data_IF_144123510466
#
_entry.id   IF_144123510466
#
_cell.length_a   1.000
_cell.length_b   1.000
_cell.length_c   1.000
_cell.angle_alpha   90.00
_cell.angle_beta   90.00
_cell.angle_gamma   90.00
#
_symmetry.space_group_name_H-M   'P 1'
#
loop_
_entity.id
_entity.type
_entity.pdbx_description
1 polymer ?
#
# COMPACT_ATOMS: atom_id res chain seq x y z
N UNK A 1 11.94 -11.14 11.52
CA UNK A 1 10.91 -10.06 12.22
C UNK A 1 11.75 -8.67 12.13
N UNK A 2 10.91 -7.65 11.91
CA UNK A 2 11.29 -5.82 11.84
C UNK A 2 10.74 -5.27 12.11
N UNK A 3 11.09 -4.11 12.83
CA UNK A 3 10.40 -2.97 13.58
C UNK A 3 9.25 -2.07 12.59
N UNK A 4 8.54 -3.05 11.97
CA UNK A 4 7.41 -2.25 10.59
C UNK A 4 7.19 -1.27 10.70
N UNK A 5 6.69 -0.68 11.68
CA UNK A 5 6.19 0.71 11.90
C UNK A 5 7.30 1.74 11.89
N UNK A 6 8.76 1.39 12.62
CA UNK A 6 9.79 2.19 12.26
C UNK A 6 10.30 2.37 10.77
N UNK A 7 9.98 1.35 10.08
CA UNK A 7 10.51 1.39 8.29
C UNK A 7 9.50 1.75 7.46
N UNK A 8 8.20 1.94 7.67
CA UNK A 8 6.76 2.44 7.59
C UNK A 8 7.36 4.06 7.54
N UNK A 9 7.43 4.34 9.01
CA UNK A 9 7.79 5.75 9.32
C UNK A 9 9.18 6.66 8.68
N UNK A 10 10.18 5.55 8.03
CA UNK A 10 11.46 6.23 7.49
C UNK A 10 11.66 7.00 6.44
N UNK A 11 11.72 7.89 6.25
CA UNK A 11 12.02 9.20 4.96
C UNK A 11 12.62 8.44 3.71
N UNK A 12 13.39 6.92 3.96
CA UNK A 12 13.72 6.59 2.83
C UNK A 12 13.00 5.22 2.03
N UNK A 13 12.25 5.26 2.74
CA UNK A 13 10.94 3.91 2.52
C UNK A 13 10.14 4.44 1.47
N UNK A 14 10.35 4.21 0.06
CA UNK A 14 9.87 4.24 -1.34
C UNK A 14 8.59 3.51 -0.90
N UNK A 15 8.32 2.53 -1.15
CA UNK A 15 7.30 1.74 -1.33
C UNK A 15 6.85 0.17 -0.27
N UNK A 16 6.05 -0.57 -0.28
CA UNK A 16 5.68 -1.84 0.82
C UNK A 16 5.43 -2.79 0.20
N UNK A 17 5.89 -3.89 -0.29
CA UNK A 17 5.47 -5.51 -0.77
C UNK A 17 4.18 -5.75 0.56
N UNK A 18 3.15 -6.06 0.79
CA UNK A 18 2.76 -7.11 1.67
C UNK A 18 1.88 -7.64 0.76
N UNK A 19 1.10 -8.33 1.97
CA UNK A 19 0.11 -9.64 1.87
C UNK A 19 -1.08 -8.77 1.80
N UNK A 20 -1.09 -7.37 2.35
CA UNK A 20 -2.65 -6.77 2.42
C UNK A 20 -3.22 -7.20 3.94
N UNK A 21 -2.65 -7.48 4.82
CA UNK A 21 -3.36 -7.71 6.14
C UNK A 21 -3.76 -6.00 5.89
N UNK A 22 -5.07 -6.20 6.89
CA UNK A 22 -5.66 -4.72 7.16
C UNK A 22 -5.07 -3.68 8.36
N UNK A 23 -4.49 -3.64 8.88
CA UNK A 23 -3.24 -3.44 10.00
C UNK A 23 -1.88 -3.05 9.51
N UNK A 24 -1.42 -4.00 8.57
CA UNK A 24 -0.17 -3.60 7.62
C UNK A 24 -0.62 -2.50 6.54
N UNK A 25 -1.83 -2.19 6.16
CA UNK A 25 -2.54 -1.31 5.31
C UNK A 25 -2.29 -0.10 6.01
N UNK A 26 -2.86 -0.08 7.09
CA UNK A 26 -3.39 1.38 8.06
C UNK A 26 -2.24 1.87 8.08
N UNK A 27 -1.26 1.22 8.40
CA UNK A 27 0.07 1.32 8.88
C UNK A 27 1.07 1.52 7.83
N UNK A 28 0.63 1.66 6.38
CA UNK A 28 1.37 2.37 4.81
C UNK A 28 0.48 3.21 5.00
N UNK A 29 -0.79 3.54 5.09
CA UNK A 29 -2.06 4.88 4.74
C UNK A 29 -1.10 6.01 5.89
N UNK A 30 -1.08 5.53 6.77
CA UNK A 30 -0.68 6.58 7.98
C UNK A 30 0.78 6.99 7.97
N UNK A 31 1.55 6.44 7.31
CA UNK A 31 3.02 7.14 6.57
C UNK A 31 3.49 7.44 4.94
N UNK A 32 1.94 6.99 4.59
CA UNK A 32 2.02 7.90 3.20
C UNK A 32 3.00 6.19 2.75
N UNK A 33 2.97 5.30 2.68
CA UNK A 33 3.50 4.39 2.03
C UNK A 33 3.41 3.38 0.95
N UNK A 34 3.31 3.83 -0.99
CA UNK A 34 2.57 3.27 -1.74
C UNK A 34 2.69 1.80 -1.52
N UNK A 35 2.05 0.77 -2.39
CA UNK A 35 1.89 -0.35 -2.06
C UNK A 35 1.94 -1.86 -3.36
N UNK A 36 2.69 -2.70 -3.00
CA UNK A 36 2.50 -3.53 -4.00
C UNK A 36 1.67 -4.78 -3.09
N UNK A 37 0.97 -5.29 -3.58
CA UNK A 37 -0.43 -6.08 -3.06
C UNK A 37 -0.11 -7.51 -3.70
N UNK A 38 0.20 -8.31 -2.36
CA UNK A 38 0.66 -9.62 -2.62
C UNK A 38 -0.13 -10.89 -2.02
N UNK A 39 -1.41 -10.89 -2.05
CA UNK A 39 -2.63 -11.20 -1.03
C UNK A 39 -2.04 -12.50 -1.03
N UNK A 40 -2.20 -13.19 0.17
CA UNK A 40 -2.04 -14.36 0.81
C UNK A 40 -3.20 -15.44 1.32
N UNK A 41 -3.81 -14.85 2.07
CA UNK A 41 -5.04 -15.62 2.89
C UNK A 41 -6.20 -15.15 3.70
N UNK A 42 -7.02 -15.07 4.02
CA UNK A 42 -8.72 -14.68 5.10
C UNK A 42 -9.08 -13.41 3.50
N UNK A 43 -8.72 -12.28 4.03
CA UNK A 43 -9.51 -11.04 2.76
C UNK A 43 -8.92 -10.39 2.58
N UNK A 44 -7.28 -10.80 2.35
CA UNK A 44 -6.27 -9.86 1.76
C UNK A 44 -6.39 -9.96 0.36
N UNK A 45 -7.24 -11.47 -0.54
CA UNK A 45 -7.65 -10.88 -1.53
C UNK A 45 -8.70 -9.62 -1.86
N UNK A 46 -9.46 -9.49 -1.19
CA UNK A 46 -10.86 -8.32 -1.25
C UNK A 46 -10.11 -7.15 -0.77
N UNK A 47 -9.07 -7.21 -0.03
CA UNK A 47 -8.45 -5.82 0.33
C UNK A 47 -7.48 -5.91 -0.81
N UNK A 48 -6.78 -6.36 -1.94
CA UNK A 48 -5.98 -6.23 -2.25
C UNK A 48 -6.98 -5.52 -3.69
N UNK A 49 -7.49 -5.68 -3.72
CA UNK A 49 -8.69 -5.37 -5.28
C UNK A 49 -9.49 -4.42 -4.63
N UNK A 50 -9.77 -3.97 -3.60
CA UNK A 50 -9.57 -2.48 -3.06
C UNK A 50 -8.83 -1.48 -3.15
N UNK A 51 -7.26 -1.67 -3.23
CA UNK A 51 -6.31 -0.88 -3.15
C UNK A 51 -6.20 -0.79 -4.67
N UNK A 52 -5.78 -1.81 -5.40
CA UNK A 52 -6.04 -1.67 -6.81
C UNK A 52 -6.92 -1.12 -7.70
N UNK A 53 -8.04 -1.03 -7.37
CA UNK A 53 -8.78 -1.12 -8.50
C UNK A 53 -9.58 0.56 -7.57
N UNK A 54 -10.06 0.31 -6.50
CA UNK A 54 -11.02 1.16 -5.93
C UNK A 54 -10.10 2.70 -5.74
N UNK A 55 -8.74 2.79 -4.91
CA UNK A 55 -8.38 3.62 -4.27
C UNK A 55 -7.11 3.82 -4.78
N UNK A 56 -6.92 2.49 -5.96
CA UNK A 56 -5.44 3.10 -6.73
C UNK A 56 -4.23 3.53 -5.84
N UNK A 57 -3.87 3.05 -4.88
CA UNK A 57 -2.67 2.95 -4.37
C UNK A 57 -1.61 2.15 -3.83
N UNK A 58 -1.98 1.05 -4.74
CA UNK A 58 -1.38 -0.44 -5.12
C UNK A 58 -1.61 -0.61 -6.52
N UNK A 59 -0.16 -1.36 -6.85
CA UNK A 59 0.20 -2.41 -8.02
C UNK A 59 -0.20 -3.95 -7.18
N UNK A 60 -0.09 -4.57 -8.43
CA UNK A 60 -0.48 -6.31 -8.29
C UNK A 60 0.65 -6.86 -9.53
N UNK A 61 0.54 -7.87 -8.96
CA UNK A 61 1.50 -8.99 -9.57
C UNK A 61 0.67 -9.97 -10.88
N UNK A 62 0.83 -9.47 -11.95
CA UNK A 62 -0.40 -10.63 -12.61
C UNK A 62 0.45 -12.16 -12.51
N UNK A 63 -0.17 -13.32 -12.14
CA UNK A 63 0.39 -14.72 -11.95
C UNK A 63 0.42 -15.57 -13.70
N UNK A 64 1.38 -16.31 -13.88
CA UNK A 64 1.46 -16.88 -15.01
C UNK A 64 -0.59 -18.24 -14.58
N UNK A 65 0.04 -18.72 -15.51
CA UNK A 65 -1.10 -20.07 -15.93
C UNK A 65 -1.08 -21.25 -14.38
N UNK A 66 0.06 -21.06 -13.92
CA UNK A 66 0.57 -22.21 -12.94
C UNK A 66 0.58 -21.51 -11.69
N UNK A 67 0.10 -19.94 -11.56
CA UNK A 67 0.02 -19.49 -10.14
C UNK A 67 1.64 -18.72 -9.66
N UNK A 68 2.61 -18.45 -10.41
CA UNK A 68 3.70 -17.97 -10.16
C UNK A 68 3.80 -17.06 -11.03
N UNK A 69 4.22 -15.67 -9.78
CA UNK A 69 4.91 -14.81 -10.73
C UNK A 69 6.41 -14.09 -10.84
N UNK A 70 6.71 -14.26 -11.89
CA UNK A 70 8.26 -14.57 -12.76
C UNK A 70 9.09 -13.39 -12.11
N UNK A 71 10.36 -13.57 -12.07
CA UNK A 71 11.38 -13.01 -11.32
C UNK A 71 11.25 -11.50 -12.05
N UNK A 72 11.23 -11.71 -13.67
CA UNK A 72 10.24 -10.22 -14.52
C UNK A 72 9.77 -9.35 -14.32
N UNK A 73 8.75 -9.79 -14.08
CA UNK A 73 7.63 -9.38 -13.55
C UNK A 73 7.41 -8.66 -11.90
N UNK A 74 8.30 -9.31 -11.35
CA UNK A 74 8.42 -8.64 -9.82
C UNK A 74 9.80 -7.47 -9.70
N UNK A 75 10.44 -7.83 -10.82
CA UNK A 75 11.62 -6.68 -11.14
C UNK A 75 11.25 -5.42 -12.17
N UNK A 76 9.93 -5.59 -12.76
CA UNK A 76 8.94 -4.44 -13.49
C UNK A 76 8.55 -3.55 -12.39
N UNK A 77 7.63 -4.63 -11.88
CA UNK A 77 6.50 -3.91 -10.61
C UNK A 77 7.28 -3.02 -9.62
N UNK A 78 8.51 -3.65 -9.30
CA UNK A 78 9.49 -2.41 -8.42
C UNK A 78 9.90 -1.68 -8.98
N UNK A 79 10.45 -1.57 -10.50
CA UNK A 79 11.13 -0.59 -10.90
C UNK A 79 10.01 0.52 -10.97
N UNK A 80 8.45 -0.01 -11.57
CA UNK A 80 7.54 0.92 -12.23
C UNK A 80 6.61 1.85 -10.96
N UNK A 81 6.80 0.86 -9.68
CA UNK A 81 6.29 1.63 -8.47
C UNK A 81 7.36 2.81 -7.92
N UNK A 82 8.78 2.22 -7.81
CA UNK A 82 9.90 3.60 -7.33
C UNK A 82 10.48 4.10 -8.32
N UNK A 83 9.93 4.04 -9.37
CA UNK A 83 10.96 4.91 -10.58
C UNK A 83 9.49 5.68 -11.58
N UNK A 84 8.79 5.20 -11.60
CA UNK A 84 7.98 5.25 -12.93
C UNK A 84 7.30 5.98 -12.93
N UNK A 85 6.36 6.44 -14.09
CA UNK A 85 5.04 7.40 -13.60
C UNK A 85 3.92 6.81 -12.96
N UNK A 86 3.61 5.19 -13.56
CA UNK A 86 2.43 4.88 -12.88
C UNK A 86 2.58 4.77 -10.86
N UNK A 87 4.62 4.91 -10.46
CA UNK A 87 4.27 4.54 -8.96
C UNK A 87 4.63 6.33 -8.41
N UNK A 88 4.70 6.92 -9.77
CA UNK A 88 4.08 8.37 -8.64
C UNK A 88 3.06 8.85 -8.92
N UNK A 89 2.36 8.55 -9.67
CA UNK A 89 0.69 8.95 -9.37
C UNK A 89 0.35 7.96 -8.16
N UNK A 90 0.66 6.87 -7.89
CA UNK A 90 0.40 6.06 -6.67
C UNK A 90 0.55 7.00 -5.28
N UNK A 91 1.66 7.23 -5.27
CA UNK A 91 2.37 8.38 -4.41
C UNK A 91 1.62 9.66 -4.19
N UNK A 92 1.15 9.90 -4.92
CA UNK A 92 0.23 10.87 -4.82
C UNK A 92 -1.13 10.60 -4.01
N UNK A 93 -1.65 9.93 -4.88
CA UNK A 93 -3.23 9.08 -3.97
C UNK A 93 -3.10 8.59 -2.16
N UNK A 94 -1.20 8.23 -2.37
CA UNK A 94 -0.87 7.55 -1.29
C UNK A 94 -0.78 8.85 0.10
N UNK A 95 -0.40 10.03 -0.45
CA UNK A 95 -0.42 11.02 0.11
C UNK A 95 -1.29 11.70 0.25
N UNK A 96 -2.95 11.60 -0.94
CA UNK A 96 -3.95 12.02 -0.13
C UNK A 96 -4.89 11.58 1.00
N UNK A 97 -4.81 9.83 1.03
CA UNK A 97 -4.96 9.15 1.72
C UNK A 97 -4.43 9.19 3.33
N UNK A 98 -3.18 9.20 2.99
CA UNK A 98 -2.25 9.84 4.56
C UNK A 98 -2.87 11.55 4.96
N UNK A 99 -3.22 12.39 4.42
CA UNK A 99 -3.46 13.38 4.43
C UNK A 99 -5.03 13.33 5.16
N UNK A 100 -5.93 12.56 4.64
CA UNK A 100 -7.11 12.63 4.94
C UNK A 100 -7.47 11.12 6.40
N UNK A 101 -6.50 10.64 6.65
CA UNK A 101 -6.16 9.94 7.81
C UNK A 101 -5.68 10.81 8.82
N UNK A 102 -4.86 11.28 8.94
CA UNK A 102 -4.21 12.50 9.57
C UNK A 102 -5.72 13.51 10.06
N UNK A 103 -6.25 13.91 9.42
CA UNK A 103 -6.84 15.20 9.34
C UNK A 103 -8.36 14.29 10.38
N UNK A 104 -9.03 12.85 10.11
CA UNK A 104 -10.15 11.95 10.52
C UNK A 104 -9.68 11.69 11.90
N UNK A 105 -8.17 11.93 12.16
CA UNK A 105 -7.59 11.32 13.40
C UNK A 105 -7.36 12.56 14.64
N UNK A 106 -7.82 13.67 13.95
CA UNK A 106 -7.39 15.10 15.09
C UNK A 106 -8.29 15.32 15.66
N UNK A 107 -7.92 16.29 16.83
CA UNK A 107 -8.87 16.31 17.87
C UNK A 107 -10.33 16.94 17.78
N UNK A 108 -10.71 17.48 15.99
CA UNK A 108 -11.71 17.95 15.73
C UNK A 108 -12.06 17.21 14.53
N UNK A 109 -11.51 16.08 14.14
CA UNK A 109 -11.53 14.42 13.64
C UNK A 109 -12.63 13.78 13.37
N UNK A 110 -13.25 13.26 12.75
CA UNK A 110 -14.41 12.73 12.55
C UNK A 110 -14.53 11.18 12.88
N UNK A 111 -13.18 10.76 13.24
CA UNK A 111 -13.35 9.31 13.88
C UNK A 111 -13.27 9.96 15.12
N UNK A 112 -12.16 10.90 15.93
CA UNK A 112 -12.45 11.19 16.90
C UNK A 112 -13.34 11.64 17.68
N UNK A 113 -14.04 12.11 17.38
CA UNK A 113 -15.63 12.22 17.66
C UNK A 113 -16.59 11.54 17.60
N UNK A 114 -16.51 10.08 16.54
CA UNK A 114 -17.15 9.26 16.53
C UNK A 114 -16.74 8.13 17.81
N UNK A 115 -15.60 8.47 18.79
CA UNK A 115 -15.70 7.79 19.71
C UNK A 115 -15.87 8.24 20.87
#
# INVERSE_FOLDING_TARGET
WAPQIKVLSHESTGGFLTHCGWNSILEAVVHGVPLIAWPLYAEQKMNAVMLTEGLKVAVKPTANETGLVCRGDIATMVRGLMEGEEGKEIRSKMKDLKDAASRVLSEEGSSTKAL
#
